data_IF_333766369415
#
_entry.id   IF_333766369415
#
_cell.length_a   1.000
_cell.length_b   1.000
_cell.length_c   1.000
_cell.angle_alpha   90.00
_cell.angle_beta   90.00
_cell.angle_gamma   90.00
#
_symmetry.space_group_name_H-M   'P 1'
#
loop_
_entity.id
_entity.type
_entity.pdbx_description
1 polymer ?
#
# COMPACT_ATOMS: atom_id res chain seq x y z
N UNK A 1 -8.79 26.85 32.63
CA UNK A 1 -8.50 25.45 32.36
C UNK A 1 -9.12 24.47 32.90
N UNK A 2 -10.61 24.88 32.42
CA UNK A 2 -11.94 23.48 32.82
C UNK A 2 -12.21 23.34 31.54
N UNK A 3 -12.15 23.92 29.97
CA UNK A 3 -12.78 23.56 28.83
C UNK A 3 -11.99 22.51 28.39
N UNK A 4 -11.05 22.02 28.68
CA UNK A 4 -9.88 20.88 27.78
C UNK A 4 -11.07 19.45 27.94
N UNK A 5 -10.90 19.34 29.65
CA UNK A 5 -11.71 18.23 29.68
C UNK A 5 -12.80 17.65 29.04
N UNK A 6 -13.71 18.67 28.93
CA UNK A 6 -15.12 18.14 28.41
C UNK A 6 -15.02 18.09 26.88
N UNK A 7 -14.38 18.57 26.18
CA UNK A 7 -14.22 18.14 24.97
C UNK A 7 -13.44 16.86 24.66
N UNK A 8 -12.23 16.70 25.28
CA UNK A 8 -11.62 15.35 25.00
C UNK A 8 -12.50 13.98 25.96
N UNK A 9 -13.42 14.23 26.51
CA UNK A 9 -14.24 13.79 26.94
C UNK A 9 -15.75 13.39 26.11
N UNK A 10 -16.22 14.18 24.98
CA UNK A 10 -16.55 13.99 23.63
C UNK A 10 -16.15 13.61 22.70
N UNK A 11 -14.98 14.01 22.49
CA UNK A 11 -14.53 13.13 21.24
C UNK A 11 -13.98 11.68 21.53
N UNK A 12 -13.79 11.22 22.80
CA UNK A 12 -13.17 10.18 23.55
C UNK A 12 -14.50 9.12 23.29
N UNK A 13 -16.01 9.94 23.88
CA UNK A 13 -17.48 9.13 23.82
C UNK A 13 -17.91 9.07 22.51
N UNK A 14 -17.33 9.90 21.29
CA UNK A 14 -17.70 9.76 20.13
C UNK A 14 -16.56 9.46 19.12
N UNK A 15 -15.48 8.58 19.58
CA UNK A 15 -14.49 8.24 18.99
C UNK A 15 -14.95 7.27 17.46
N UNK A 16 -16.05 6.67 17.55
CA UNK A 16 -15.78 5.39 16.82
C UNK A 16 -16.71 6.47 15.68
N UNK A 17 -17.46 7.22 15.77
CA UNK A 17 -18.73 7.44 14.78
C UNK A 17 -17.39 8.76 13.97
N UNK A 18 -16.10 9.17 14.91
CA UNK A 18 -15.61 10.39 14.39
C UNK A 18 -14.58 9.55 13.25
N UNK A 19 -13.75 8.04 13.92
CA UNK A 19 -12.54 7.48 13.53
C UNK A 19 -13.69 7.09 11.45
N UNK A 20 -14.81 6.18 12.30
CA UNK A 20 -15.33 5.75 10.45
C UNK A 20 -15.94 7.11 9.70
N UNK A 21 -16.40 8.03 10.08
CA UNK A 21 -16.68 9.13 9.39
C UNK A 21 -15.10 9.80 8.65
N UNK A 22 -14.11 9.70 9.35
CA UNK A 22 -12.34 10.02 8.92
C UNK A 22 -12.14 9.16 7.49
N UNK A 23 -12.02 7.78 8.18
CA UNK A 23 -11.06 6.30 7.68
C UNK A 23 -12.50 5.60 6.75
N UNK A 24 -13.20 6.05 6.83
CA UNK A 24 -14.70 5.29 6.24
C UNK A 24 -14.79 5.21 4.87
N UNK A 25 -14.80 4.14 3.95
CA UNK A 25 -14.91 4.47 2.60
C UNK A 25 -16.37 3.39 2.32
N UNK A 26 -17.31 3.20 3.21
CA UNK A 26 -18.51 2.08 2.74
C UNK A 26 -20.04 3.13 2.11
N UNK A 27 -19.63 3.69 2.44
CA UNK A 27 -20.87 5.28 1.84
C UNK A 27 -20.08 6.06 1.33
N UNK A 28 -20.83 6.99 0.13
CA UNK A 28 -20.41 8.28 -0.35
C UNK A 28 -20.00 9.28 0.77
N UNK A 29 -20.56 9.57 2.21
CA UNK A 29 -20.09 10.62 2.70
C UNK A 29 -18.82 9.85 3.23
N UNK A 30 -18.96 8.66 3.84
CA UNK A 30 -17.44 8.68 4.34
C UNK A 30 -16.60 8.93 3.73
N UNK A 31 -16.22 8.17 2.20
CA UNK A 31 -15.52 8.52 1.17
C UNK A 31 -15.40 9.76 0.84
N UNK A 32 -16.19 10.98 0.55
CA UNK A 32 -15.88 12.29 1.05
C UNK A 32 -15.00 12.55 1.98
N UNK A 33 -15.53 12.43 3.10
CA UNK A 33 -14.70 12.84 4.21
C UNK A 33 -13.29 12.44 4.38
N UNK A 34 -13.23 11.38 4.16
CA UNK A 34 -12.16 10.69 3.97
C UNK A 34 -10.83 11.15 3.21
N UNK A 35 -11.51 11.60 1.77
CA UNK A 35 -11.24 12.48 1.25
C UNK A 35 -10.73 13.68 1.44
N UNK A 36 -11.54 14.63 2.41
CA UNK A 36 -11.08 15.95 3.02
C UNK A 36 -10.05 15.85 4.04
N UNK A 37 -9.89 14.98 4.55
CA UNK A 37 -9.03 14.46 5.90
C UNK A 37 -7.93 13.79 4.78
N UNK A 38 -7.62 13.18 3.87
CA UNK A 38 -6.71 12.77 3.45
C UNK A 38 -6.26 14.21 2.38
N UNK A 39 -6.88 15.57 2.23
CA UNK A 39 -5.97 16.15 1.74
C UNK A 39 -5.32 16.83 2.66
N UNK A 40 -6.05 17.04 3.85
CA UNK A 40 -5.59 18.06 5.08
C UNK A 40 -4.03 16.94 5.41
N UNK A 41 -3.99 15.59 5.51
CA UNK A 41 -2.61 15.21 5.80
C UNK A 41 -1.93 15.06 4.46
N UNK A 42 -2.20 15.24 3.93
CA UNK A 42 -1.48 15.30 2.25
C UNK A 42 -0.21 16.84 2.57
N UNK A 43 -1.15 17.41 3.33
CA UNK A 43 -0.13 18.99 3.61
C UNK A 43 0.31 18.95 5.09
N UNK A 44 0.16 18.37 5.79
CA UNK A 44 0.96 17.93 7.21
C UNK A 44 2.13 17.08 6.99
N UNK A 45 1.83 16.39 6.10
CA UNK A 45 3.12 15.26 5.63
C UNK A 45 3.25 14.03 6.57
N UNK A 46 4.29 13.04 6.32
CA UNK A 46 4.52 12.01 6.99
C UNK A 46 5.25 12.43 8.30
N UNK A 47 5.29 11.86 9.04
CA UNK A 47 6.16 11.39 10.30
C UNK A 47 5.88 10.16 11.29
N UNK A 48 6.84 9.95 12.12
CA UNK A 48 7.25 8.87 13.28
C UNK A 48 5.81 9.40 13.70
N UNK A 49 4.95 9.92 14.50
CA UNK A 49 4.24 10.01 15.10
C UNK A 49 2.74 9.92 14.33
N UNK A 50 2.94 10.33 12.97
CA UNK A 50 1.63 10.21 12.29
C UNK A 50 0.97 9.18 11.39
N UNK A 51 2.31 8.19 11.00
CA UNK A 51 2.49 7.46 9.85
C UNK A 51 1.22 6.70 9.79
N UNK A 52 0.46 6.40 11.15
CA UNK A 52 -0.76 5.30 11.12
C UNK A 52 -2.04 5.53 10.77
N UNK A 53 -1.95 7.12 10.07
CA UNK A 53 -3.04 7.55 10.03
C UNK A 53 -2.61 7.80 8.71
N UNK A 54 -1.35 7.75 7.80
CA UNK A 54 -1.54 7.50 6.36
C UNK A 54 -1.70 5.89 6.08
N UNK A 55 -1.38 5.26 6.45
CA UNK A 55 -1.73 3.87 6.84
C UNK A 55 -3.31 3.02 6.70
N UNK A 56 -3.74 3.71 7.69
CA UNK A 56 -5.18 3.63 7.61
C UNK A 56 -5.54 3.63 6.40
N UNK A 57 -5.55 5.46 6.16
CA UNK A 57 -6.51 5.75 4.92
C UNK A 57 -5.95 4.87 3.37
N UNK A 58 -4.65 4.60 3.48
CA UNK A 58 -4.05 3.62 2.32
C UNK A 58 -4.55 2.20 2.36
N UNK A 59 -4.95 1.66 3.65
CA UNK A 59 -6.02 0.40 3.48
C UNK A 59 -7.23 0.70 2.99
N UNK A 60 -8.16 1.84 2.98
CA UNK A 60 -9.34 1.97 2.45
C UNK A 60 -9.24 1.19 1.21
N UNK A 61 -7.94 1.34 0.40
CA UNK A 61 -8.36 0.63 -0.87
C UNK A 61 -8.76 1.80 -1.98
N UNK A 62 -9.93 2.79 -1.44
CA UNK A 62 -10.21 3.42 -2.31
C UNK A 62 -9.67 4.93 -3.32
N UNK A 63 -9.68 4.06 -4.49
CA UNK A 63 -8.85 5.55 -5.24
C UNK A 63 -9.15 7.16 -4.61
N UNK A 64 -10.18 7.35 -4.73
CA UNK A 64 -10.38 8.99 -4.65
C UNK A 64 -9.73 9.34 -2.97
N UNK A 65 -9.90 8.54 -2.10
CA UNK A 65 -9.11 8.95 -0.93
C UNK A 65 -7.51 9.00 -1.11
N UNK A 66 -7.23 7.37 -1.45
CA UNK A 66 -5.55 7.73 -1.86
C UNK A 66 -4.83 8.47 -2.92
N UNK A 67 -5.69 8.77 -3.96
CA UNK A 67 -5.03 9.94 -4.64
C UNK A 67 -5.18 11.32 -3.76
N UNK A 68 -5.62 11.67 -3.23
CA UNK A 68 -6.15 12.89 -2.32
C UNK A 68 -4.96 13.20 -1.67
N UNK A 69 -4.14 11.94 -0.80
CA UNK A 69 -3.57 11.72 -0.16
C UNK A 69 -1.98 11.38 -0.49
N UNK A 70 -1.71 10.60 -1.70
CA UNK A 70 -0.75 11.23 -2.60
C UNK A 70 -0.33 11.59 -3.22
N UNK A 71 -1.47 12.50 -4.18
CA UNK A 71 -1.47 13.57 -4.91
C UNK A 71 -0.38 12.73 -6.08
N UNK A 72 0.64 13.67 -6.54
CA UNK A 72 1.55 13.14 -7.96
C UNK A 72 2.85 13.18 -6.89
N UNK A 73 3.08 12.66 -6.06
CA UNK A 73 4.09 12.22 -5.54
C UNK A 73 4.22 10.30 -5.73
N UNK A 74 5.46 9.87 -5.83
CA UNK A 74 6.10 8.74 -5.84
C UNK A 74 5.48 7.97 -4.69
N UNK A 75 4.21 7.21 -5.24
CA UNK A 75 3.92 5.93 -3.68
C UNK A 75 4.36 5.41 -3.13
N UNK A 76 5.71 5.01 -3.80
CA UNK A 76 6.62 3.67 -3.22
C UNK A 76 7.40 4.89 -1.93
N UNK A 77 7.59 6.25 -2.28
CA UNK A 77 8.53 6.63 -1.08
C UNK A 77 7.72 7.12 -0.11
N UNK A 78 6.19 7.23 0.24
CA UNK A 78 5.20 7.24 0.85
C UNK A 78 6.06 7.34 2.99
N UNK A 79 6.27 6.15 2.55
CA UNK A 79 6.54 5.83 4.34
C UNK A 79 8.38 5.63 4.27
N UNK A 80 9.06 5.91 3.51
CA UNK A 80 10.88 6.37 3.20
C UNK A 80 11.06 6.98 4.31
N UNK A 81 10.59 7.88 4.64
CA UNK A 81 11.14 8.40 6.09
C UNK A 81 10.30 8.06 7.26
N UNK A 82 9.93 6.57 7.25
CA UNK A 82 9.67 6.39 8.72
C UNK A 82 10.38 5.13 8.95
N UNK A 83 11.07 4.80 9.83
CA UNK A 83 12.25 3.53 10.14
C UNK A 83 11.32 2.28 10.15
N UNK A 84 11.87 1.31 9.47
CA UNK A 84 11.62 0.15 9.43
C UNK A 84 10.76 -0.43 10.67
N UNK A 85 9.65 -1.13 10.56
CA UNK A 85 9.05 -1.82 11.93
C UNK A 85 8.29 -2.98 12.03
N UNK A 86 8.25 -4.06 12.93
CA UNK A 86 7.40 -5.13 12.35
C UNK A 86 5.97 -4.42 12.27
N UNK A 87 5.52 -3.50 13.03
CA UNK A 87 3.76 -2.99 12.41
C UNK A 87 3.92 -3.09 10.95
N UNK A 88 4.47 -1.88 10.51
CA UNK A 88 4.36 -1.65 9.03
C UNK A 88 4.51 -2.79 8.11
N UNK A 89 5.55 -4.05 8.66
CA UNK A 89 5.66 -4.87 7.24
C UNK A 89 4.65 -5.76 7.27
N UNK A 90 4.04 -6.36 9.09
CA UNK A 90 2.79 -6.34 9.10
C UNK A 90 1.83 -6.67 8.35
N UNK A 91 1.20 -4.91 8.32
CA UNK A 91 -0.02 -4.25 7.65
C UNK A 91 0.31 -4.32 6.15
N UNK A 92 1.57 -4.23 5.89
CA UNK A 92 1.96 -4.39 4.43
C UNK A 92 1.66 -5.95 3.90
N UNK A 93 2.37 -7.00 4.73
CA UNK A 93 1.76 -8.43 4.06
C UNK A 93 0.33 -8.90 4.04
N UNK A 94 -0.21 -8.30 5.15
CA UNK A 94 -1.71 -8.44 5.70
C UNK A 94 -2.54 -7.66 4.66
N UNK A 95 -2.31 -6.96 3.45
CA UNK A 95 -2.28 -6.15 2.90
C UNK A 95 -2.49 -6.66 1.13
N UNK A 96 -1.33 -7.54 1.34
CA UNK A 96 -0.99 -8.34 0.04
C UNK A 96 -1.46 -9.06 0.10
N UNK A 97 -1.97 -10.29 1.31
CA UNK A 97 -2.44 -11.15 1.76
C UNK A 97 -4.27 -10.96 1.54
N UNK A 98 -4.24 -10.38 1.72
CA UNK A 98 -5.97 -10.01 1.92
C UNK A 98 -6.33 -9.90 0.14
N UNK A 99 -5.99 -8.83 -0.74
CA UNK A 99 -6.38 -8.03 -1.87
C UNK A 99 -6.06 -9.50 -2.81
N UNK A 100 -6.95 -9.78 -3.94
CA UNK A 100 -6.61 -10.47 -5.30
C UNK A 100 -5.74 -9.16 -5.84
N UNK A 101 -4.79 -10.14 -6.58
CA UNK A 101 -4.52 -9.09 -8.21
C UNK A 101 -5.70 -8.58 -9.13
N UNK A 102 -5.21 -7.54 -9.19
CA UNK A 102 -6.40 -6.60 -10.07
C UNK A 102 -7.29 -5.99 -8.79
N UNK A 103 -7.42 -6.16 -7.89
CA UNK A 103 -8.49 -5.54 -6.76
C UNK A 103 -7.62 -4.41 -6.21
N UNK A 104 -6.20 -4.54 -5.59
CA UNK A 104 -5.74 -3.75 -5.05
C UNK A 104 -5.17 -2.31 -6.11
N UNK A 105 -5.34 -1.35 -5.64
CA UNK A 105 -5.09 0.02 -6.32
C UNK A 105 -3.67 0.21 -6.55
N UNK A 106 -3.52 0.33 -7.92
CA UNK A 106 -2.02 0.43 -7.95
C UNK A 106 -1.00 1.52 -7.05
N UNK A 107 -1.56 2.93 -6.75
CA UNK A 107 -1.22 3.39 -5.61
C UNK A 107 -0.69 2.92 -4.80
N UNK A 108 -1.82 2.12 -3.58
CA UNK A 108 -1.94 1.26 -2.75
C UNK A 108 -0.85 0.29 -2.99
N UNK A 109 -1.08 -0.62 -3.68
CA UNK A 109 0.02 -1.87 -4.25
C UNK A 109 1.43 -0.65 -3.92
N UNK A 110 1.87 0.29 -4.49
CA UNK A 110 2.94 0.53 -4.84
C UNK A 110 3.47 1.26 -3.51
N UNK A 111 2.75 1.71 -2.73
CA UNK A 111 3.20 2.13 -1.27
C UNK A 111 3.69 1.19 -0.32
N UNK A 112 2.43 -0.58 -0.44
CA UNK A 112 3.17 -1.20 0.08
C UNK A 112 4.46 -1.84 -0.17
N UNK A 113 4.26 -2.16 -1.44
CA UNK A 113 5.70 -2.68 -2.29
C UNK A 113 6.82 -1.52 -1.60
N UNK A 114 6.76 -0.33 -1.52
CA UNK A 114 7.91 0.69 -1.25
C UNK A 114 8.58 0.72 0.33
N UNK A 115 7.28 0.15 1.33
CA UNK A 115 7.23 -0.48 2.75
C UNK A 115 8.42 -1.60 2.72
N UNK A 116 8.05 -2.64 1.87
CA UNK A 116 8.41 -4.03 1.98
C UNK A 116 10.41 -3.23 1.21
N UNK A 117 10.24 -2.69 0.07
CA UNK A 117 11.55 -2.51 -0.84
C UNK A 117 12.36 -1.89 0.35
N UNK A 118 12.43 -0.58 0.67
CA UNK A 118 12.45 -0.35 1.92
C UNK A 118 13.63 -1.12 3.19
N UNK A 119 12.71 -2.02 3.77
CA UNK A 119 13.01 -3.09 4.80
C UNK A 119 14.27 -4.14 4.38
N UNK A 120 13.56 -4.92 3.14
CA UNK A 120 14.39 -5.28 2.87
C UNK A 120 15.31 -4.79 1.37
N UNK A 121 16.11 -3.79 1.92
CA UNK A 121 17.04 -3.35 1.24
C UNK A 121 18.34 -4.26 1.47
N UNK A 122 18.27 -4.02 3.10
CA UNK A 122 19.52 -5.29 3.55
C UNK A 122 18.65 -6.73 4.37
N UNK A 123 19.03 -7.87 3.39
CA UNK A 123 17.80 -8.91 3.56
C UNK A 123 17.94 -9.49 4.81
N UNK A 124 18.95 -9.53 5.28
CA UNK A 124 18.78 -10.57 6.28
C UNK A 124 18.59 -8.84 8.03
N UNK A 125 18.76 -7.72 7.79
CA UNK A 125 18.26 -6.62 8.65
C UNK A 125 16.68 -6.64 8.90
N UNK A 126 16.29 -6.78 7.47
CA UNK A 126 14.73 -6.90 6.98
C UNK A 126 13.84 -7.99 7.82
N UNK A 127 15.03 -9.21 7.31
CA UNK A 127 14.18 -10.84 8.10
C UNK A 127 14.79 -10.71 9.95
N UNK A 128 15.15 -10.02 10.42
CA UNK A 128 15.73 -9.31 12.00
C UNK A 128 14.12 -8.58 12.12
N UNK A 129 13.60 -7.92 11.36
CA UNK A 129 12.37 -6.85 11.70
C UNK A 129 11.21 -7.61 11.41
N UNK A 130 11.29 -8.50 10.38
CA UNK A 130 10.18 -9.10 10.18
C UNK A 130 10.55 -10.68 9.33
N UNK A 131 10.69 -11.85 10.20
CA UNK A 131 10.93 -12.95 9.81
C UNK A 131 9.89 -13.26 8.73
N UNK A 132 9.82 -13.37 7.16
CA UNK A 132 8.97 -14.03 6.39
C UNK A 132 9.08 -15.62 6.58
N UNK A 133 8.44 -15.43 5.79
CA UNK A 133 7.44 -17.34 5.32
C UNK A 133 7.37 -17.43 3.98
N UNK A 134 6.76 -18.52 3.79
CA UNK A 134 6.60 -18.85 1.95
C UNK A 134 5.23 -18.37 1.63
N UNK A 135 4.55 -18.09 2.47
CA UNK A 135 3.57 -17.27 2.43
C UNK A 135 3.32 -16.02 1.99
N UNK A 136 4.40 -15.03 2.35
CA UNK A 136 4.34 -13.96 2.59
C UNK A 136 5.05 -13.69 1.28
N UNK A 137 6.53 -14.50 0.70
CA UNK A 137 6.89 -14.41 -0.62
C UNK A 137 5.61 -14.89 -1.79
N UNK A 138 4.28 -15.57 -1.37
CA UNK A 138 3.80 -16.32 -2.55
C UNK A 138 2.89 -14.62 -2.47
N UNK A 139 2.38 -14.32 -1.79
CA UNK A 139 1.53 -13.09 -1.37
C UNK A 139 2.14 -11.88 -2.33
N UNK A 140 3.24 -11.81 -2.24
CA UNK A 140 4.03 -10.81 -2.68
C UNK A 140 4.23 -11.35 -3.95
N UNK A 141 4.58 -12.43 -4.82
CA UNK A 141 4.91 -13.10 -6.47
C UNK A 141 3.52 -13.06 -6.65
N UNK A 142 2.57 -12.87 -6.29
CA UNK A 142 0.77 -13.10 -6.99
C UNK A 142 0.32 -11.74 -7.52
N UNK A 143 1.28 -10.92 -7.35
CA UNK A 143 1.28 -9.82 -7.93
C UNK A 143 1.66 -9.09 -9.48
N UNK A 144 2.79 -9.92 -10.20
CA UNK A 144 3.30 -10.03 -10.90
C UNK A 144 2.44 -10.15 -12.01
N UNK A 145 2.86 -9.27 -13.26
CA UNK A 145 2.03 -9.58 -14.25
C UNK A 145 3.20 -9.83 -15.52
N UNK A 146 2.72 -11.53 -15.78
CA UNK A 146 3.03 -11.53 -17.16
C UNK A 146 2.96 -11.23 -18.33
N UNK A 147 2.06 -10.53 -18.62
CA UNK A 147 1.36 -9.78 -19.84
C UNK A 147 2.43 -8.31 -19.54
N UNK A 148 2.77 -7.74 -18.53
CA UNK A 148 3.64 -6.87 -18.84
C UNK A 148 5.14 -7.24 -18.55
N UNK A 149 6.20 -5.71 -18.80
CA UNK A 149 7.59 -6.32 -19.04
C UNK A 149 7.68 -6.18 -17.37
N UNK A 150 9.73 -6.58 -17.64
CA UNK A 150 9.98 -5.95 -16.06
C UNK A 150 10.15 -4.70 -15.51
N UNK A 151 10.00 -4.18 -16.65
CA UNK A 151 10.21 -2.41 -16.44
C UNK A 151 8.89 -1.50 -15.55
N UNK A 152 7.56 -2.03 -16.15
CA UNK A 152 6.44 -1.54 -15.40
C UNK A 152 6.78 -1.73 -13.80
N UNK A 153 6.11 -0.55 -13.18
CA UNK A 153 6.29 0.22 -11.72
C UNK A 153 6.34 -1.54 -10.47
N UNK A 154 5.40 -1.82 -10.96
CA UNK A 154 4.79 -2.86 -9.95
C UNK A 154 5.54 -4.16 -10.56
N UNK A 155 5.89 -4.81 -11.71
CA UNK A 155 6.68 -5.64 -12.11
C UNK A 155 8.62 -5.16 -11.50
N UNK A 156 8.83 -4.24 -11.45
CA UNK A 156 10.40 -3.55 -11.63
C UNK A 156 10.27 -3.62 -9.46
N UNK A 157 9.21 -3.39 -9.14
CA UNK A 157 9.52 -3.49 -7.64
C UNK A 157 9.13 -4.87 -7.13
N UNK A 158 8.23 -5.49 -7.48
CA UNK A 158 8.39 -6.75 -6.52
C UNK A 158 9.57 -7.59 -6.90
N UNK A 159 9.73 -7.54 -8.58
CA UNK A 159 11.23 -8.09 -8.80
C UNK A 159 12.84 -8.12 -8.01
N UNK A 160 12.82 -6.72 -8.06
CA UNK A 160 13.86 -5.75 -7.26
C UNK A 160 13.66 -6.79 -5.42
N UNK A 161 12.30 -6.65 -4.64
CA UNK A 161 12.44 -7.23 -3.49
C UNK A 161 12.80 -8.54 -3.54
N UNK A 162 12.40 -9.67 -4.52
CA UNK A 162 12.53 -10.72 -4.77
C UNK A 162 14.31 -10.92 -4.49
N UNK A 163 14.91 -9.93 -5.44
CA UNK A 163 15.89 -10.18 -6.09
C UNK A 163 16.95 -10.44 -4.64
N UNK A 164 16.73 -8.92 -3.88
CA UNK A 164 17.41 -8.98 -2.60
C UNK A 164 16.70 -9.87 -1.68
N UNK A 165 15.90 -10.32 -1.31
CA UNK A 165 15.29 -11.57 -0.88
C UNK A 165 16.28 -12.59 -1.30
N UNK A 166 16.75 -13.03 -2.23
CA UNK A 166 17.63 -14.25 -3.00
C UNK A 166 18.99 -14.37 -2.19
N UNK A 167 19.49 -12.92 -1.83
CA UNK A 167 20.35 -12.79 -0.79
C UNK A 167 20.49 -13.19 0.54
N UNK A 168 19.15 -13.35 0.97
CA UNK A 168 19.59 -13.68 2.14
C UNK A 168 19.72 -15.15 3.24
N UNK A 169 20.23 -14.63 3.92
CA UNK A 169 21.21 -15.71 4.56
C UNK A 169 22.97 -16.15 3.69
N UNK A 170 23.12 -15.59 2.82
CA UNK A 170 24.48 -15.25 1.89
C UNK A 170 25.63 -15.29 3.25
N UNK A 171 25.31 -15.03 4.11
CA UNK A 171 27.04 -15.28 5.30
C UNK A 171 25.93 -16.23 6.34
N UNK A 172 24.93 -17.08 6.15
CA UNK A 172 24.00 -17.81 7.54
C UNK A 172 23.96 -19.30 7.20
N UNK A 173 24.27 -20.06 8.21
CA UNK A 173 24.44 -21.91 7.90
C UNK A 173 22.17 -21.38 7.95
N UNK A 174 21.79 -20.81 7.99
CA UNK A 174 20.41 -20.87 8.68
C UNK A 174 19.61 -21.39 7.63
N UNK A 175 19.39 -22.46 7.39
CA UNK A 175 18.82 -23.98 6.59
C UNK A 175 16.95 -23.09 6.02
N UNK A 176 16.16 -21.93 7.27
CA UNK A 176 15.12 -21.07 6.87
C UNK A 176 15.31 -19.79 6.10
N UNK A 177 16.43 -19.09 6.02
CA UNK A 177 16.85 -18.40 5.24
C UNK A 177 17.17 -18.22 3.26
N UNK A 178 18.12 -19.85 3.71
CA UNK A 178 18.36 -20.01 2.36
C UNK A 178 16.96 -20.94 1.39
N UNK A 179 15.87 -21.82 2.00
CA UNK A 179 15.19 -21.69 1.77
C UNK A 179 13.43 -21.09 1.29
N UNK A 180 13.85 -19.79 2.21
CA UNK A 180 13.18 -18.56 1.64
C UNK A 180 14.06 -17.74 0.61
N UNK A 181 15.21 -17.74 0.50
CA UNK A 181 16.07 -17.08 -0.50
C UNK A 181 15.52 -17.60 -1.84
N UNK A 182 15.64 -19.67 -1.97
CA UNK A 182 15.63 -20.31 -3.63
C UNK A 182 14.25 -20.08 -3.40
N UNK A 183 13.27 -20.03 -2.71
CA UNK A 183 11.60 -19.61 -3.07
C UNK A 183 11.81 -18.59 -4.10
N UNK A 184 12.19 -17.47 -3.11
CA UNK A 184 12.13 -15.84 -3.87
C UNK A 184 12.97 -16.01 -5.18
N UNK A 185 13.81 -16.67 -5.28
CA UNK A 185 14.71 -17.29 -6.65
C UNK A 185 13.70 -17.92 -7.69
N UNK A 186 13.33 -19.00 -7.51
CA UNK A 186 12.13 -19.87 -7.93
C UNK A 186 11.00 -19.12 -8.59
N UNK A 187 10.20 -18.23 -7.94
CA UNK A 187 9.24 -16.93 -8.23
C UNK A 187 9.61 -15.86 -9.44
N UNK A 188 11.26 -15.67 -9.47
CA UNK A 188 11.96 -14.72 -10.55
C UNK A 188 11.75 -15.22 -11.82
N UNK A 189 12.39 -16.79 -11.73
CA UNK A 189 12.55 -17.59 -12.59
C UNK A 189 11.67 -17.76 -13.03
N UNK A 190 10.28 -18.19 -12.65
CA UNK A 190 9.27 -18.48 -13.33
C UNK A 190 8.29 -16.83 -13.89
N UNK A 191 8.68 -15.72 -13.36
CA UNK A 191 8.47 -14.69 -14.74
C UNK A 191 9.45 -14.84 -15.48
N UNK A 192 10.72 -14.67 -15.53
CA UNK A 192 11.50 -14.76 -16.61
C UNK A 192 11.45 -15.53 -17.87
N UNK A 193 11.55 -16.90 -17.12
CA UNK A 193 11.15 -18.22 -18.21
C UNK A 193 10.23 -18.69 -18.84
N UNK A 194 10.71 -18.69 -20.42
CA UNK A 194 9.64 -18.98 -20.88
C UNK A 194 9.06 -20.76 -20.47
N UNK A 195 9.99 -21.25 -20.14
CA UNK A 195 9.45 -23.11 -19.32
C UNK A 195 8.96 -23.16 -18.35
N UNK A 196 8.57 -21.90 -17.64
CA UNK A 196 7.93 -21.76 -16.10
C UNK A 196 6.93 -21.26 -15.83
N UNK A 197 5.82 -21.30 -15.09
CA UNK A 197 4.64 -20.99 -15.08
C UNK A 197 4.95 -20.40 -13.16
N UNK A 198 4.58 -19.18 -13.22
CA UNK A 198 4.22 -18.61 -11.91
C UNK A 198 2.89 -20.02 -11.01
N UNK A 199 2.44 -20.63 -11.93
CA UNK A 199 1.17 -21.54 -10.94
C UNK A 199 2.32 -22.39 -10.91
N UNK A 200 3.50 -22.60 -10.94
CA UNK A 200 4.49 -23.85 -10.81
C UNK A 200 5.09 -23.72 -9.38
N UNK A 201 4.75 -22.29 -9.37
CA UNK A 201 5.46 -21.93 -7.75
C UNK A 201 4.81 -21.72 -6.71
N UNK A 202 3.70 -20.76 -7.48
CA UNK A 202 2.68 -20.25 -6.33
C UNK A 202 0.93 -20.94 -6.51
N UNK A 203 0.44 -20.93 -5.49
CA UNK A 203 -1.06 -21.78 -5.71
C UNK A 203 -1.77 -20.99 -6.25
N UNK A 204 -2.42 -21.86 -7.72
CA UNK A 204 -3.21 -21.02 -9.01
C UNK A 204 -3.98 -20.31 -8.06
N UNK A 205 -4.94 -20.61 -6.66
CA UNK A 205 -5.99 -19.94 -6.38
C UNK A 205 -5.42 -18.44 -5.89
N UNK A 206 -3.71 -18.24 -5.67
CA UNK A 206 -3.87 -16.96 -5.39
C UNK A 206 -3.18 -16.09 -6.78
N UNK A 207 -3.09 -16.42 -7.43
CA UNK A 207 -2.77 -16.19 -9.12
C UNK A 207 -3.90 -15.56 -9.81
N UNK A 208 -5.40 -15.79 -9.00
CA UNK A 208 -6.55 -15.31 -9.85
C UNK A 208 -6.83 -13.54 -10.26
N UNK A 209 -6.80 -12.75 -10.88
CA UNK A 209 -7.22 -11.48 -10.88
C UNK A 209 -8.28 -11.52 -11.05
N UNK A 210 -8.82 -10.73 -10.17
CA UNK A 210 -10.04 -9.88 -10.05
C UNK A 210 -10.12 -8.43 -10.38
N UNK A 211 -11.41 -7.94 -11.21
CA UNK A 211 -11.45 -6.57 -11.53
C UNK A 211 -11.56 -5.53 -10.04
N UNK A 212 -10.95 -4.52 -10.12
CA UNK A 212 -11.33 -3.43 -9.02
C UNK A 212 -12.85 -3.06 -8.20
N UNK A 213 -13.45 -2.89 -9.77
CA UNK A 213 -14.75 -2.54 -9.94
C UNK A 213 -16.07 -2.89 -8.80
N UNK A 214 -15.86 -4.20 -8.00
CA UNK A 214 -17.01 -4.55 -7.40
C UNK A 214 -16.67 -3.93 -6.03
N UNK A 215 -16.12 -3.59 -5.28
CA UNK A 215 -15.91 -3.34 -3.94
C UNK A 215 -15.72 -1.86 -3.67
N UNK A 216 -15.33 -0.75 -5.06
CA UNK A 216 -14.96 0.62 -4.78
C UNK A 216 -16.41 1.35 -4.26
N UNK A 217 -16.89 2.26 -3.40
CA UNK A 217 -17.46 3.14 -3.11
C UNK A 217 -17.15 4.28 -3.85
N UNK A 218 -17.73 5.08 -4.61
CA UNK A 218 -17.66 6.20 -5.28
C UNK A 218 -18.16 7.64 -4.34
N UNK A 219 -17.31 8.90 -4.29
CA UNK A 219 -18.25 9.89 -3.82
C UNK A 219 -19.49 10.35 -4.91
N UNK A 220 -20.24 11.05 -3.89
CA UNK A 220 -21.93 11.40 -4.19
C UNK A 220 -21.29 12.52 -5.89
N UNK A 221 -22.46 12.68 -6.38
CA UNK A 221 -22.38 13.06 -8.05
C UNK A 221 -22.04 14.62 -7.56
N UNK A 222 -22.80 15.10 -6.66
CA UNK A 222 -22.92 15.98 -6.22
C UNK A 222 -21.23 16.78 -5.72
N UNK A 223 -20.56 16.15 -4.92
CA UNK A 223 -19.42 16.40 -4.60
C UNK A 223 -18.41 16.37 -5.59
N UNK A 224 -18.51 15.32 -6.86
CA UNK A 224 -16.97 15.04 -8.04
C UNK A 224 -18.03 16.59 -8.57
N UNK A 225 -18.74 17.31 -8.42
CA UNK A 225 -19.50 18.08 -9.63
C UNK A 225 -18.69 19.38 -8.56
N UNK A 226 -18.70 19.60 -7.69
CA UNK A 226 -18.03 20.57 -6.40
C UNK A 226 -16.43 20.60 -6.55
N UNK A 227 -15.96 19.60 -6.53
CA UNK A 227 -14.41 19.55 -6.56
C UNK A 227 -14.02 19.47 -7.77
N UNK A 228 -14.53 19.10 -9.52
CA UNK A 228 -14.06 19.89 -10.50
C UNK A 228 -13.84 21.87 -10.34
N UNK A 229 -15.16 21.90 -9.93
CA UNK A 229 -15.63 23.06 -9.85
C UNK A 229 -14.17 24.31 -9.32
N UNK A 230 -13.25 23.60 -8.01
CA UNK A 230 -12.59 23.96 -7.16
C UNK A 230 -10.99 24.25 -8.10
N UNK A 231 -11.05 22.77 -8.51
CA UNK A 231 -9.59 22.50 -10.07
C UNK A 231 -9.52 23.58 -11.10
N UNK A 232 -10.42 23.60 -11.79
CA UNK A 232 -10.95 24.84 -12.95
C UNK A 232 -10.97 26.28 -12.25
N UNK A 233 -11.24 26.36 -10.99
CA UNK A 233 -10.65 28.08 -10.57
C UNK A 233 -9.87 28.17 -10.10
N UNK A 234 -8.57 27.24 -9.47
CA UNK A 234 -7.55 27.33 -9.18
C UNK A 234 -6.46 27.29 -10.74
N UNK A 235 -6.84 26.25 -12.08
CA UNK A 235 -5.93 26.49 -12.65
C UNK A 235 -6.58 27.51 -13.90
N UNK A 236 -7.34 28.59 -13.88
CA UNK A 236 -7.96 29.85 -14.26
C UNK A 236 -7.04 30.87 -14.11
N UNK A 237 -6.68 30.25 -12.43
CA UNK A 237 -5.83 31.77 -12.33
C UNK A 237 -4.55 31.63 -12.57
N UNK A 238 -3.87 30.94 -13.11
CA UNK A 238 -2.53 30.71 -13.96
C UNK A 238 -1.76 31.34 -14.79
N UNK A 239 -3.16 31.46 -15.79
CA UNK A 239 -3.42 32.22 -17.10
C UNK A 239 -3.48 33.86 -16.65
N UNK A 240 -3.14 34.80 -16.46
CA UNK A 240 -3.26 35.77 -16.10
C UNK A 240 -1.71 36.54 -15.34
N UNK A 241 -0.86 35.84 -16.11
CA UNK A 241 0.47 37.25 -15.61
C UNK A 241 1.50 37.10 -16.81
#
# INVERSE_FOLDING_TARGET
>A
MLLTNDYDEIITKNRHTILDGIFGAQTPQQVESSIGFSNYLSHVGITSSNYYLFLKLIETNNRWVVDMLIKDRDPRLLFSVIRPNNYLLRRAFELLSFWHPGQIYGKVLLAVLGIIEYCFYKPDEGYSIYPLDIVDLNNLGKFLDVDKDQFEYINESILEILNRITQLGEHSSELRKSVLSKHAFNIRIAYFDNTKSLTDIIPQVLLIRLKPEEREVKPSKEFIAYMKKIVDTDTGKGKRR
#
